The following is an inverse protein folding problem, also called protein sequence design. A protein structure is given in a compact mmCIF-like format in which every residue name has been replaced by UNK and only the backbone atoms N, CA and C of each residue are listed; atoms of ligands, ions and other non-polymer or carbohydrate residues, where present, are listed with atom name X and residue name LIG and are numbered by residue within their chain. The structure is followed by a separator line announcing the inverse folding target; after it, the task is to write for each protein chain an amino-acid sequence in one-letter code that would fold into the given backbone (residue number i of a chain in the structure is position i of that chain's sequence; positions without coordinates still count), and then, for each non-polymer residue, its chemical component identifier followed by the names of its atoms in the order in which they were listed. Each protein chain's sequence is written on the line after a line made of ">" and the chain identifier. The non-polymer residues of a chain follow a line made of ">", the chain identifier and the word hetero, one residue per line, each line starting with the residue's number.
data_IF_053121887526
#
_entry.id   IF_053121887526
#
_cell.length_a   1.000
_cell.length_b   1.000
_cell.length_c   1.000
_cell.angle_alpha   90.00
_cell.angle_beta   90.00
_cell.angle_gamma   90.00
#
_symmetry.space_group_name_H-M   'P 1'
#
loop_
_entity.id
_entity.type
_entity.pdbx_description
1 polymer ?
#
# COMPACT_ATOMS: atom_id res chain seq x y z
N UNK A 1 34.15 -1.88 3.91
CA UNK A 1 32.52 -1.26 4.84
C UNK A 1 31.92 -2.24 4.99
N UNK A 2 31.48 -2.10 6.70
CA UNK A 2 30.60 -3.28 6.49
C UNK A 2 29.29 -2.26 7.04
N UNK A 3 28.17 -3.48 6.37
CA UNK A 3 26.90 -2.92 6.24
C UNK A 3 26.45 -3.36 7.66
N UNK A 4 25.44 -2.55 8.78
CA UNK A 4 25.03 -2.96 9.74
C UNK A 4 23.79 -4.29 9.40
N UNK A 5 23.65 -5.02 10.15
CA UNK A 5 22.66 -5.99 10.00
C UNK A 5 21.10 -5.97 9.40
N UNK A 6 20.52 -4.78 10.37
CA UNK A 6 19.31 -3.99 10.43
C UNK A 6 19.02 -2.80 9.20
N UNK A 7 20.25 -2.29 8.53
CA UNK A 7 20.22 -1.32 7.57
C UNK A 7 19.31 -1.98 6.22
N UNK A 8 17.77 -0.80 6.72
CA UNK A 8 17.01 -1.09 5.19
C UNK A 8 17.42 -1.39 4.05
N UNK A 9 16.60 -2.22 3.35
CA UNK A 9 16.92 -2.03 1.98
C UNK A 9 15.41 -2.29 1.01
N UNK A 10 15.47 -1.77 -0.22
CA UNK A 10 14.42 -2.21 -1.06
C UNK A 10 15.01 -3.39 -1.61
N UNK A 11 14.22 -4.42 -1.22
CA UNK A 11 14.33 -5.71 -1.61
C UNK A 11 13.44 -6.29 -3.81
N UNK A 12 12.71 -5.61 -3.55
CA UNK A 12 11.40 -5.08 -4.61
C UNK A 12 10.76 -4.44 -5.23
N UNK A 13 10.32 -4.03 -6.06
CA UNK A 13 9.72 -2.68 -7.30
C UNK A 13 8.79 -3.79 -7.72
N UNK A 14 7.41 -2.94 -7.71
CA UNK A 14 6.31 -3.57 -8.54
C UNK A 14 5.60 -2.35 -8.62
N UNK A 15 4.81 -2.04 -10.27
CA UNK A 15 3.99 -1.15 -10.78
C UNK A 15 2.93 -1.52 -11.60
N UNK A 16 2.06 -0.97 -12.14
CA UNK A 16 1.18 -1.16 -12.85
C UNK A 16 0.24 0.39 -13.83
N UNK A 17 -0.06 -0.17 -14.93
CA UNK A 17 -0.75 0.66 -15.40
C UNK A 17 -1.70 0.21 -16.00
N UNK A 18 -2.98 0.19 -15.61
CA UNK A 18 -4.12 0.28 -16.48
C UNK A 18 -5.08 0.82 -17.70
N UNK A 19 -5.07 0.58 -19.16
CA UNK A 19 -5.21 1.28 -20.13
C UNK A 19 -6.54 0.47 -20.47
N UNK A 20 -7.29 -0.29 -20.02
CA UNK A 20 -8.78 -0.49 -20.36
C UNK A 20 -9.70 0.34 -20.12
N UNK A 21 -10.95 0.06 -20.80
CA UNK A 21 -12.26 0.90 -20.73
C UNK A 21 -13.35 0.01 -20.03
N UNK A 22 -12.47 -0.74 -18.77
CA UNK A 22 -13.28 -1.16 -17.64
C UNK A 22 -13.67 -0.15 -16.15
N UNK A 23 -14.06 -0.68 -15.52
CA UNK A 23 -14.07 0.02 -14.18
C UNK A 23 -13.18 -0.70 -13.40
N UNK A 24 -12.09 -0.20 -12.91
CA UNK A 24 -11.01 -0.85 -11.68
C UNK A 24 -10.75 -0.24 -10.83
N UNK A 25 -10.68 -1.15 -9.56
CA UNK A 25 -11.10 -0.38 -7.97
C UNK A 25 -9.37 -0.39 -8.04
N UNK A 26 -8.83 0.92 -7.33
CA UNK A 26 -7.56 1.38 -6.83
C UNK A 26 -6.99 0.15 -5.69
N UNK A 27 -7.61 -0.35 -5.18
CA UNK A 27 -7.41 -1.31 -4.36
C UNK A 27 -7.08 -2.67 -5.32
N UNK A 28 -7.41 -2.83 -6.27
CA UNK A 28 -6.97 -4.10 -6.94
C UNK A 28 -5.83 -3.75 -7.80
N UNK A 29 -5.84 -2.36 -8.33
CA UNK A 29 -4.86 -1.41 -8.79
C UNK A 29 -2.92 -2.10 -7.64
N UNK A 30 -3.64 -1.61 -6.82
CA UNK A 30 -2.78 -1.65 -5.60
C UNK A 30 -2.40 -3.18 -5.23
N UNK A 31 -3.29 -3.81 -5.35
CA UNK A 31 -3.08 -5.36 -5.07
C UNK A 31 -2.20 -5.65 -6.24
N UNK A 32 -2.10 -5.73 -7.47
CA UNK A 32 -1.56 -6.48 -8.52
C UNK A 32 0.16 -5.50 -8.54
N UNK A 33 -0.01 -4.18 -8.04
CA UNK A 33 1.34 -3.59 -7.89
C UNK A 33 2.69 -4.40 -7.27
N UNK A 34 1.40 -4.72 -5.85
CA UNK A 34 2.13 -5.28 -4.34
C UNK A 34 2.44 -6.77 -5.48
N UNK A 35 1.55 -7.93 -5.55
CA UNK A 35 2.03 -8.73 -6.76
C UNK A 35 3.28 -8.76 -7.46
N UNK A 36 3.38 -7.53 -8.05
CA UNK A 36 4.72 -7.84 -9.11
C UNK A 36 6.03 -7.16 -7.81
N UNK A 37 5.67 -6.52 -7.02
CA UNK A 37 7.14 -6.28 -5.91
C UNK A 37 7.60 -7.52 -4.97
N UNK A 38 6.33 -8.00 -4.86
CA UNK A 38 6.90 -9.29 -4.00
C UNK A 38 7.54 -10.50 -5.35
N UNK A 39 7.33 -10.51 -6.52
CA UNK A 39 7.16 -11.60 -7.29
C UNK A 39 9.44 -10.84 -7.48
N UNK A 40 9.26 -9.55 -7.83
CA UNK A 40 10.47 -9.18 -8.09
C UNK A 40 11.67 -9.30 -6.71
N UNK A 41 11.11 -9.28 -5.68
CA UNK A 41 11.56 -9.71 -4.14
C UNK A 41 11.95 -11.35 -3.98
N UNK A 42 11.12 -11.81 -5.16
CA UNK A 42 11.18 -13.36 -4.63
C UNK A 42 10.00 -13.81 -3.75
N UNK A 43 9.19 -14.65 -4.06
CA UNK A 43 7.47 -15.36 -3.07
C UNK A 43 8.14 -15.28 -1.88
N UNK A 44 9.62 -15.90 -1.59
CA UNK A 44 9.62 -16.39 -0.29
C UNK A 44 9.57 -14.56 0.90
N UNK A 45 9.45 -13.79 0.33
CA UNK A 45 9.23 -12.70 0.72
C UNK A 45 7.59 -12.43 1.32
N UNK A 46 6.38 -12.77 0.64
CA UNK A 46 5.41 -12.54 0.65
C UNK A 46 4.80 -12.94 1.95
N UNK A 47 5.25 -14.01 2.97
CA UNK A 47 5.09 -14.80 4.07
C UNK A 47 5.65 -13.87 5.19
N UNK A 48 6.84 -13.28 5.01
CA UNK A 48 7.63 -12.16 5.74
C UNK A 48 6.87 -11.15 6.40
N UNK A 49 5.96 -10.15 5.53
CA UNK A 49 5.32 -8.65 5.33
C UNK A 49 4.56 -8.92 6.82
N UNK A 50 5.38 -8.14 7.42
CA UNK A 50 4.97 -7.85 8.71
C UNK A 50 4.34 -6.91 8.79
N UNK A 51 4.35 -5.81 8.31
CA UNK A 51 3.57 -4.67 7.54
C UNK A 51 3.16 -3.71 6.42
N UNK A 52 2.00 -3.58 6.10
CA UNK A 52 1.42 -3.05 5.07
C UNK A 52 0.82 -1.93 5.62
N UNK A 53 1.34 -0.98 4.54
CA UNK A 53 0.92 0.44 4.74
C UNK A 53 0.86 1.21 2.92
N UNK A 54 -0.05 2.05 3.43
CA UNK A 54 -0.48 2.56 1.82
C UNK A 54 -0.81 4.08 2.34
N UNK A 55 -0.11 5.38 1.50
CA UNK A 55 -1.09 7.19 1.29
C UNK A 55 -2.21 6.64 1.04
N UNK A 56 -3.23 7.41 1.39
CA UNK A 56 -4.26 8.15 1.08
C UNK A 56 -4.68 7.54 -0.58
N UNK A 57 -5.80 7.39 -0.77
CA UNK A 57 -6.48 6.96 -2.26
C UNK A 57 -7.18 8.57 -2.61
N UNK A 58 -6.67 9.30 -3.19
CA UNK A 58 -7.61 10.36 -3.60
C UNK A 58 -8.74 10.67 -4.26
N UNK A 59 -9.01 9.48 -5.12
CA UNK A 59 -9.88 9.63 -6.57
C UNK A 59 -10.98 8.82 -6.75
N UNK A 60 -10.82 7.53 -5.82
CA UNK A 60 -11.98 6.60 -4.82
C UNK A 60 -11.52 6.13 -3.37
N UNK A 61 -11.90 7.03 -2.66
CA UNK A 61 -11.54 6.81 -0.85
C UNK A 61 -12.08 5.56 -0.59
N UNK A 62 -11.26 4.90 -0.16
CA UNK A 62 -11.57 3.48 0.73
C UNK A 62 -11.25 3.34 2.12
N UNK A 63 -11.89 2.64 2.98
CA UNK A 63 -12.22 2.75 4.38
C UNK A 63 -11.03 1.34 4.67
N UNK A 64 -9.81 1.73 5.66
CA UNK A 64 -9.06 0.95 5.47
C UNK A 64 -8.54 -0.03 4.79
N UNK A 65 -7.60 1.67 3.91
CA UNK A 65 -7.15 0.60 2.36
C UNK A 65 -5.80 -0.44 2.70
N UNK A 66 -5.03 -0.25 3.40
CA UNK A 66 -4.03 -1.17 3.93
C UNK A 66 -4.55 -2.59 4.37
N UNK A 67 -5.78 -2.36 5.23
CA UNK A 67 -6.82 -3.48 5.50
C UNK A 67 -7.10 -4.69 4.07
N UNK A 68 -7.93 -3.83 3.32
CA UNK A 68 -8.18 -4.01 2.01
C UNK A 68 -7.47 -4.96 1.25
N UNK A 69 -5.98 -3.97 1.21
CA UNK A 69 -5.05 -4.85 0.30
C UNK A 69 -3.95 -5.74 0.93
N UNK A 70 -4.30 -6.32 1.97
CA UNK A 70 -3.73 -7.25 2.91
C UNK A 70 -4.78 -8.45 2.95
N UNK A 71 -6.12 -8.34 2.65
CA UNK A 71 -6.61 -9.01 2.97
C UNK A 71 -6.98 -9.60 1.36
N UNK A 72 -7.04 -9.00 0.29
CA UNK A 72 -6.69 -9.20 -1.21
C UNK A 72 -5.48 -10.22 -1.63
N UNK A 73 -4.56 -9.48 -1.19
CA UNK A 73 -2.88 -10.44 -1.12
C UNK A 73 -3.08 -11.30 -0.32
N UNK A 74 -4.11 -12.06 0.40
CA UNK A 74 -4.19 -13.38 1.72
C UNK A 74 -2.81 -13.18 2.69
N UNK A 75 -2.62 -11.80 3.13
CA UNK A 75 -1.44 -12.04 3.78
C UNK A 75 -2.22 -11.17 5.46
N UNK A 76 -1.27 -11.59 6.58
CA UNK A 76 -1.91 -11.54 7.67
C UNK A 76 -0.43 -10.91 8.24
N UNK A 77 -0.17 -9.43 7.93
CA UNK A 77 0.98 -8.58 8.82
C UNK A 77 0.27 -8.33 10.36
N UNK A 78 1.13 -7.51 11.23
CA UNK A 78 0.40 -7.64 12.51
C UNK A 78 0.65 -6.29 12.43
N UNK A 79 0.91 -5.06 11.52
CA UNK A 79 0.59 -3.89 10.89
C UNK A 79 -0.08 -3.41 10.22
N UNK A 80 -0.87 -2.67 10.20
CA UNK A 80 -1.79 -2.00 9.14
C UNK A 80 -2.20 -0.40 8.56
N UNK A 81 -0.97 0.23 7.70
CA UNK A 81 -1.04 1.72 8.17
C UNK A 81 -1.58 2.32 6.94
N UNK A 82 -3.06 2.97 7.09
CA UNK A 82 -3.35 3.90 6.33
C UNK A 82 -3.08 5.82 6.46
N UNK A 83 -2.48 6.07 5.56
CA UNK A 83 -2.20 7.28 5.79
C UNK A 83 -3.00 8.05 5.31
N UNK A 84 -3.02 9.46 5.75
CA UNK A 84 -4.07 10.75 4.69
C UNK A 84 -3.06 10.93 3.19
N UNK A 85 -3.75 11.51 2.66
CA UNK A 85 -3.76 12.24 1.11
C UNK A 85 -2.25 13.29 1.58
N UNK A 86 -1.42 12.87 0.85
CA UNK A 86 -0.24 13.57 0.14
C UNK A 86 0.61 13.26 -0.41
N UNK A 87 1.03 14.76 -1.26
CA UNK A 87 1.61 14.28 -2.21
C UNK A 87 3.30 14.00 -2.13
N UNK A 88 3.94 13.66 -0.56
CA UNK A 88 5.05 13.43 -0.03
C UNK A 88 5.33 11.97 0.63
N UNK A 89 3.81 11.46 0.90
CA UNK A 89 3.41 10.81 1.82
C UNK A 89 4.07 9.42 1.55
N UNK A 90 4.10 8.74 0.30
CA UNK A 90 5.25 7.87 -0.23
C UNK A 90 6.27 7.80 0.51
N UNK A 91 7.04 8.90 0.45
CA UNK A 91 8.79 9.01 0.60
C UNK A 91 8.27 9.04 2.51
N UNK A 92 7.89 10.00 2.78
CA UNK A 92 7.24 10.13 4.25
C UNK A 92 7.06 8.45 4.96
N UNK A 93 6.60 7.48 4.26
CA UNK A 93 6.37 6.41 4.81
C UNK A 93 7.72 5.28 4.79
N UNK A 94 8.43 5.52 3.86
CA UNK A 94 9.85 4.54 3.26
C UNK A 94 10.91 5.27 4.53
N UNK A 95 10.99 6.63 4.90
CA UNK A 95 11.60 6.99 5.85
C UNK A 95 11.32 6.40 7.45
N UNK A 96 9.97 6.43 7.49
CA UNK A 96 9.44 5.88 8.86
C UNK A 96 9.60 3.94 9.11
N UNK A 97 9.25 3.73 7.70
CA UNK A 97 9.47 2.21 8.07
C UNK A 97 10.86 1.70 7.65
N UNK A 98 11.45 2.64 7.24
CA UNK A 98 12.83 2.40 7.18
C UNK A 98 13.41 2.24 8.41
N UNK A 99 13.12 3.64 8.76
CA UNK A 99 13.68 3.56 10.36
C UNK A 99 12.70 2.97 11.48
N UNK A 100 11.93 2.23 11.10
CA UNK A 100 11.65 1.26 11.93
C UNK A 100 12.20 -0.28 12.13
N UNK A 101 12.62 -0.17 10.41
CA UNK A 101 13.49 -1.55 10.14
C UNK A 101 14.66 -1.57 11.08
N UNK A 102 15.21 -0.05 10.80
CA UNK A 102 17.08 0.20 11.48
C UNK A 102 16.80 -0.23 13.20
N UNK A 103 15.44 -0.03 13.67
CA UNK A 103 15.35 0.06 14.69
C UNK A 103 15.39 -1.37 15.79
N UNK A 104 14.54 -2.11 14.40
CA UNK A 104 14.20 -3.74 15.57
C UNK A 104 12.91 -3.68 15.81
N UNK A 105 11.83 -3.08 14.99
CA UNK A 105 10.17 -2.78 15.19
C UNK A 105 9.37 -3.15 13.84
N UNK A 106 9.83 -3.58 12.84
CA UNK A 106 9.55 -3.93 11.54
C UNK A 106 10.70 -4.99 10.73
N UNK A 107 10.30 -6.00 10.41
CA UNK A 107 11.37 -6.62 9.31
C UNK A 107 11.14 -6.74 7.85
N UNK A 108 10.20 -6.71 7.53
CA UNK A 108 9.61 -6.90 6.38
C UNK A 108 8.30 -5.90 6.00
N UNK A 109 8.53 -4.73 4.98
CA UNK A 109 7.34 -3.73 5.36
C UNK A 109 6.94 -3.98 3.31
N UNK A 110 5.70 -3.70 3.31
CA UNK A 110 5.27 -3.60 2.03
C UNK A 110 4.70 -2.16 2.25
N UNK A 111 5.25 -1.09 1.55
CA UNK A 111 4.46 0.38 0.48
C UNK A 111 3.84 0.38 -0.28
N UNK A 112 2.65 0.67 -0.22
CA UNK A 112 2.04 0.62 -1.55
C UNK A 112 0.79 1.41 -1.78
N UNK A 113 -0.19 1.95 -2.95
CA UNK A 113 -0.23 2.76 -3.24
C UNK A 113 -1.10 3.03 -5.04
N UNK A 114 -2.07 3.29 -4.93
CA UNK A 114 -2.55 3.60 -6.31
C UNK A 114 -4.07 4.59 -6.72
N UNK A 115 -4.12 4.87 -8.14
CA UNK A 115 -5.39 5.92 -8.09
C UNK A 115 -5.85 5.25 -9.16
N UNK A 116 -7.71 5.48 -9.58
CA UNK A 116 -8.32 4.79 -10.71
C UNK A 116 -8.94 5.78 -10.99
N UNK A 117 -8.22 6.74 -11.90
CA UNK A 117 -8.91 8.13 -12.28
C UNK A 117 -9.90 8.23 -13.55
N UNK A 118 -9.60 7.32 -14.12
CA UNK A 118 -10.62 6.53 -15.43
C UNK A 118 -11.80 6.16 -14.48
N UNK A 119 -11.68 5.29 -13.84
CA UNK A 119 -12.76 4.50 -12.91
C UNK A 119 -13.55 5.63 -12.11
N UNK A 120 -12.70 6.69 -11.95
CA UNK A 120 -13.34 7.88 -10.87
C UNK A 120 -14.48 8.48 -11.99
N UNK A 121 -13.71 9.00 -12.90
CA UNK A 121 -14.71 9.91 -13.88
C UNK A 121 -15.94 8.95 -14.35
N UNK A 122 -15.68 7.20 -14.59
CA UNK A 122 -17.28 6.72 -14.35
C UNK A 122 -18.25 6.99 -14.00
N UNK A 123 -17.87 6.66 -12.48
CA UNK A 123 -18.53 7.31 -11.10
C UNK A 123 -19.15 8.33 -11.47
N UNK A 124 -18.39 9.36 -11.79
CA UNK A 124 -19.31 10.56 -11.74
C UNK A 124 -20.37 10.78 -12.45
N UNK A 125 -19.74 9.93 -13.95
CA UNK A 125 -21.06 9.45 -14.68
C UNK A 125 -22.49 8.72 -14.65
N UNK A 126 -22.04 8.72 -13.53
CA UNK A 126 -23.56 7.34 -13.33
C UNK A 126 -23.27 6.20 -12.56
N UNK A 127 -22.16 5.96 -13.02
CA UNK A 127 -21.67 4.76 -12.64
C UNK A 127 -21.78 4.45 -11.09
N UNK A 128 -22.23 2.99 -10.26
CA UNK A 128 -22.59 2.69 -9.23
C UNK A 128 -21.60 1.84 -8.90
N UNK A 129 -20.99 2.29 -7.34
CA UNK A 129 -19.29 1.41 -6.91
C UNK A 129 -20.14 0.25 -6.16
N UNK A 130 -19.94 -0.87 -6.16
CA UNK A 130 -20.10 -2.05 -5.67
C UNK A 130 -18.96 -1.95 -4.75
N UNK A 131 -18.87 -1.45 -3.59
CA UNK A 131 -18.48 -1.62 -2.67
C UNK A 131 -18.62 -2.79 -1.93
N UNK A 132 -17.36 -3.98 -1.29
CA UNK A 132 -17.31 -4.93 -0.72
C UNK A 132 -17.68 -5.00 0.30
N UNK A 133 -18.03 -5.65 1.46
CA UNK A 133 -18.21 -5.74 2.65
C UNK A 133 -17.50 -4.85 3.12
N UNK A 134 -16.89 -3.99 4.77
CA UNK A 134 -15.71 -3.39 4.97
C UNK A 134 -14.67 -4.57 5.57
N UNK A 135 -13.08 -4.31 5.84
CA UNK A 135 -12.15 -5.15 5.65
C UNK A 135 -12.66 -5.45 7.27
N UNK A 136 -11.87 -6.91 7.92
CA UNK A 136 -12.01 -7.41 9.41
C UNK A 136 -11.33 -6.80 10.05
N UNK A 137 -10.10 -6.27 9.66
CA UNK A 137 -9.38 -5.14 10.45
C UNK A 137 -9.17 -4.11 9.87
N UNK A 138 -9.33 -2.89 11.03
CA UNK A 138 -8.97 -1.49 10.77
C UNK A 138 -7.36 -1.04 10.60
N UNK A 139 -7.04 -0.15 9.78
CA UNK A 139 -6.04 0.40 9.84
C UNK A 139 -5.46 1.52 10.89
N UNK A 140 -4.21 1.41 11.37
CA UNK A 140 -3.52 2.58 12.07
C UNK A 140 -3.28 4.01 11.21
N UNK A 141 -3.51 5.04 11.53
CA UNK A 141 -3.18 6.20 11.00
C UNK A 141 -1.59 6.87 11.76
N UNK A 142 -0.66 6.75 10.45
CA UNK A 142 0.33 7.55 10.69
C UNK A 142 0.53 9.11 10.99
N UNK A 143 0.72 10.13 11.62
CA UNK A 143 0.70 11.36 10.98
C UNK A 143 1.09 12.10 9.93
N UNK A 144 0.93 12.46 8.94
CA UNK A 144 1.78 13.06 7.81
C UNK A 144 2.75 14.09 8.59
N UNK A 145 3.94 14.46 7.48
CA UNK A 145 4.72 15.36 7.83
C UNK A 145 4.22 16.43 8.17
N UNK A 146 4.19 17.32 8.43
CA UNK A 146 3.69 19.01 8.66
C UNK A 146 4.09 19.47 7.12
N UNK A 147 3.81 20.53 6.07
CA UNK A 147 4.27 21.23 5.55
C UNK A 147 5.31 22.03 5.50
N UNK A 148 6.57 21.60 5.56
CA UNK A 148 7.89 21.90 5.32
C UNK A 148 8.05 23.76 5.05
#
# INVERSE_FOLDING_TARGET
>A
MSVEARTPVVVGVGDVTHRGDDFVDPIDLAVEAARRAVRDAGRAVERRIDTVATPGILVIPRDNPASRIAEAMRIGPARRISCPVGGNTPQYLVEVLGGEIAKGRADVVLVVGAESGHSARKLQGGGLLNSPPPPRSGDESLATPAPG
#
